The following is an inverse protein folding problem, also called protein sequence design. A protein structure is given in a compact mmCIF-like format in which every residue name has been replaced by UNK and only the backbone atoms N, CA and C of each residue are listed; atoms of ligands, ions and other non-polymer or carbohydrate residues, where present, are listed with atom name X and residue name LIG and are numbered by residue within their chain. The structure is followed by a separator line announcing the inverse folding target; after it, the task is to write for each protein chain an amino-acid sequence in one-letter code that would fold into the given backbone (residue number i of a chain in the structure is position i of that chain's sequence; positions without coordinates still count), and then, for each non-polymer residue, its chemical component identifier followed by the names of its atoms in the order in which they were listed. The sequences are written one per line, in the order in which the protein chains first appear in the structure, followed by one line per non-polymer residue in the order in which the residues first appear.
data_IF_211086455558
#
_entry.id   IF_211086455558
#
_cell.length_a   1.000
_cell.length_b   1.000
_cell.length_c   1.000
_cell.angle_alpha   90.00
_cell.angle_beta   90.00
_cell.angle_gamma   90.00
#
_symmetry.space_group_name_H-M   'P 1'
#
loop_
_entity.id
_entity.type
_entity.pdbx_description
1 polymer ?
#
# COMPACT_ATOMS: atom_id res chain seq x y z
N UNK A 1 13.51 17.14 -23.30
CA UNK A 1 12.84 18.04 -23.29
C UNK A 1 11.33 18.29 -22.89
N UNK A 2 10.59 17.35 -22.66
CA UNK A 2 9.49 17.70 -22.02
C UNK A 2 9.57 18.43 -20.93
N UNK A 3 9.21 19.81 -20.97
CA UNK A 3 9.64 20.42 -20.39
C UNK A 3 9.99 20.79 -18.70
N UNK A 4 10.53 21.20 -18.34
CA UNK A 4 10.33 22.24 -16.58
C UNK A 4 9.67 23.43 -16.72
N UNK A 5 9.67 23.78 -18.16
CA UNK A 5 8.24 25.21 -18.29
C UNK A 5 6.97 24.67 -17.28
N UNK A 6 6.40 23.29 -17.85
CA UNK A 6 5.06 22.90 -18.03
C UNK A 6 4.99 22.39 -16.30
N UNK A 7 6.46 22.51 -15.36
CA UNK A 7 6.45 21.63 -13.97
C UNK A 7 6.21 24.00 -13.67
N UNK A 8 6.84 24.53 -13.86
CA UNK A 8 6.29 25.97 -13.46
C UNK A 8 5.13 26.54 -13.63
N UNK A 9 3.99 25.98 -14.46
CA UNK A 9 3.10 26.29 -14.63
C UNK A 9 2.13 25.53 -14.10
N UNK A 10 2.34 24.25 -13.96
CA UNK A 10 1.37 23.25 -12.96
C UNK A 10 1.37 23.80 -11.66
N UNK A 11 2.56 24.32 -11.14
CA UNK A 11 2.82 25.00 -9.86
C UNK A 11 1.91 26.01 -9.44
N UNK A 12 2.35 26.82 -10.32
CA UNK A 12 1.06 28.14 -10.23
C UNK A 12 -0.39 27.77 -10.60
N UNK A 13 -0.78 27.02 -11.37
CA UNK A 13 -2.26 26.51 -11.23
C UNK A 13 -2.73 26.12 -10.20
N UNK A 14 -1.77 24.86 -9.79
CA UNK A 14 -2.48 24.81 -8.25
C UNK A 14 -2.29 25.32 -6.93
N UNK A 15 -1.09 26.44 -7.23
CA UNK A 15 -1.36 27.70 -6.52
C UNK A 15 -2.62 28.58 -6.15
N UNK A 16 -3.36 28.51 -7.70
CA UNK A 16 -4.38 29.45 -8.12
C UNK A 16 -5.67 28.58 -7.61
N UNK A 17 -5.28 27.50 -7.74
CA UNK A 17 -6.53 26.94 -7.01
C UNK A 17 -6.76 26.19 -5.81
N UNK A 18 -5.54 26.56 -4.96
CA UNK A 18 -5.52 26.42 -3.36
C UNK A 18 -5.68 27.75 -3.09
N UNK A 19 -5.75 28.80 -3.55
CA UNK A 19 -6.28 30.33 -2.82
C UNK A 19 -8.13 30.40 -3.50
N UNK A 20 -8.44 29.51 -4.12
CA UNK A 20 -9.80 29.66 -4.47
C UNK A 20 -10.06 28.78 -3.62
N UNK A 21 -9.98 27.19 -3.00
CA UNK A 21 -10.44 26.52 -2.49
C UNK A 21 -9.28 25.72 -1.85
N UNK A 22 -8.82 26.00 -0.62
CA UNK A 22 -7.91 24.65 -0.22
C UNK A 22 -8.33 23.66 0.05
N UNK A 23 -9.30 23.17 0.14
CA UNK A 23 -10.09 22.05 0.91
C UNK A 23 -10.15 20.96 -0.63
N UNK A 24 -9.64 21.59 -1.91
CA UNK A 24 -10.07 20.65 -3.58
C UNK A 24 -8.76 19.83 -3.57
N UNK A 25 -9.01 18.71 -3.26
CA UNK A 25 -7.87 17.62 -3.89
C UNK A 25 -7.57 17.72 -5.02
N UNK A 26 -6.39 17.34 -5.53
CA UNK A 26 -5.31 18.05 -6.80
C UNK A 26 -4.48 16.77 -7.00
N UNK A 27 -4.44 16.31 -8.50
CA UNK A 27 -4.37 14.85 -9.20
C UNK A 27 -3.93 14.82 -10.20
N UNK A 28 -2.99 14.14 -10.79
CA UNK A 28 -1.46 14.20 -11.47
C UNK A 28 -1.77 13.05 -12.04
N UNK A 29 -1.70 12.64 -13.99
CA UNK A 29 -1.48 11.78 -14.14
C UNK A 29 -0.20 11.54 -15.06
N UNK A 30 0.35 10.32 -14.55
CA UNK A 30 1.69 10.09 -15.33
C UNK A 30 1.79 8.71 -16.34
N UNK A 31 2.32 8.89 -18.09
CA UNK A 31 2.37 7.83 -18.04
C UNK A 31 3.89 6.99 -18.08
N UNK A 32 4.84 7.65 -17.44
CA UNK A 32 6.20 7.36 -16.94
C UNK A 32 6.82 7.92 -15.83
N UNK A 33 7.35 7.31 -14.98
CA UNK A 33 7.75 8.25 -13.88
C UNK A 33 9.09 8.70 -13.74
N UNK A 34 9.65 9.01 -14.81
CA UNK A 34 10.87 9.73 -15.06
C UNK A 34 10.05 11.24 -15.15
N UNK A 35 11.70 11.73 -14.92
CA UNK A 35 11.40 13.60 -14.76
C UNK A 35 10.62 14.05 -16.34
N UNK A 36 9.74 14.85 -15.96
CA UNK A 36 9.30 15.55 -14.74
C UNK A 36 8.62 15.25 -13.67
N UNK A 37 8.44 13.81 -13.76
CA UNK A 37 7.31 12.81 -13.22
C UNK A 37 7.32 13.21 -11.33
N UNK A 38 8.83 12.91 -10.91
CA UNK A 38 9.29 13.01 -9.81
C UNK A 38 8.95 14.45 -8.62
N UNK A 39 8.94 15.24 -9.35
CA UNK A 39 8.99 16.86 -9.20
C UNK A 39 7.63 17.04 -9.28
N UNK A 40 6.92 16.51 -9.61
CA UNK A 40 5.40 16.99 -9.95
C UNK A 40 4.73 16.18 -9.00
N UNK A 41 4.84 14.74 -8.44
CA UNK A 41 4.77 14.31 -7.00
C UNK A 41 4.06 14.54 -5.88
N UNK A 42 4.66 15.15 -5.32
CA UNK A 42 4.68 16.01 -3.94
C UNK A 42 3.58 17.45 -4.01
N UNK A 43 3.29 17.81 -5.59
CA UNK A 43 2.29 18.63 -5.91
C UNK A 43 1.00 18.39 -6.00
N UNK A 44 0.50 16.96 -5.73
CA UNK A 44 -0.58 16.82 -5.80
C UNK A 44 -0.96 15.34 -4.68
N UNK A 45 -2.31 15.49 -4.25
CA UNK A 45 -2.59 14.56 -2.95
C UNK A 45 -3.15 12.91 -3.71
N UNK A 46 -3.14 12.89 -5.49
CA UNK A 46 -3.48 11.73 -5.82
C UNK A 46 -2.70 12.07 -7.06
N UNK A 47 -2.36 10.27 -7.74
CA UNK A 47 -1.37 10.34 -8.56
C UNK A 47 -1.48 9.09 -9.69
N UNK A 48 -2.49 9.59 -10.47
CA UNK A 48 -1.99 8.36 -11.42
C UNK A 48 -1.13 7.78 -12.52
N UNK A 49 -1.39 6.25 -12.70
CA UNK A 49 0.08 5.53 -13.39
C UNK A 49 -0.99 5.20 -15.08
N UNK A 50 -0.88 5.39 -15.80
CA UNK A 50 -1.81 4.93 -17.16
C UNK A 50 -0.73 3.83 -17.50
N UNK A 51 -1.08 2.36 -17.97
CA UNK A 51 -0.17 1.69 -18.30
C UNK A 51 -1.66 0.98 -19.66
N UNK A 52 -0.79 1.18 -20.74
CA UNK A 52 -2.00 0.45 -21.97
C UNK A 52 -0.99 -0.54 -22.69
N UNK A 53 -1.31 -1.45 -22.13
CA UNK A 53 -0.15 -2.85 -22.68
C UNK A 53 -1.02 -3.30 -23.79
N UNK A 54 -1.95 -2.94 -24.52
CA UNK A 54 -2.53 -2.99 -25.82
C UNK A 54 -2.02 -2.48 -26.47
N UNK A 55 -1.90 -2.95 -27.75
CA UNK A 55 -1.56 -2.05 -29.19
C UNK A 55 -0.48 -1.15 -29.19
N UNK A 56 0.04 -1.16 -27.72
CA UNK A 56 0.73 0.47 -28.49
C UNK A 56 2.44 0.17 -28.82
N UNK A 57 2.83 -1.27 -28.72
CA UNK A 57 4.29 -1.66 -29.24
C UNK A 57 4.40 -2.63 -30.01
N UNK A 58 2.89 -3.44 -30.76
CA UNK A 58 3.18 -4.63 -31.68
C UNK A 58 2.63 -5.31 -30.64
N UNK A 59 2.38 -6.37 -31.23
CA UNK A 59 1.40 -7.90 -30.73
C UNK A 59 1.66 -8.51 -29.46
N UNK A 60 2.58 -8.29 -28.96
CA UNK A 60 3.24 -8.35 -27.29
C UNK A 60 2.46 -7.99 -26.06
N UNK A 61 1.41 -8.72 -26.01
CA UNK A 61 0.34 -7.95 -24.52
C UNK A 61 1.34 -8.12 -23.69
N UNK A 62 2.14 -7.65 -22.80
CA UNK A 62 2.68 -7.44 -21.41
C UNK A 62 2.50 -6.70 -20.30
N UNK A 63 1.58 -8.09 -19.72
CA UNK A 63 1.01 -7.45 -18.49
C UNK A 63 2.28 -7.53 -17.03
N UNK A 64 3.67 -8.12 -17.33
CA UNK A 64 4.65 -8.15 -16.58
C UNK A 64 4.71 -6.37 -16.48
N UNK A 65 4.74 -5.84 -18.04
CA UNK A 65 5.14 -4.11 -18.06
C UNK A 65 4.02 -3.05 -17.15
N UNK A 66 2.89 -3.43 -17.44
CA UNK A 66 2.39 -3.22 -16.21
C UNK A 66 2.08 -3.24 -14.76
N UNK A 67 2.33 -4.63 -14.72
CA UNK A 67 2.65 -5.14 -13.12
C UNK A 67 4.27 -3.76 -13.09
N UNK A 68 5.44 -4.09 -13.47
CA UNK A 68 6.27 -2.94 -13.88
C UNK A 68 5.77 -1.32 -13.15
N UNK A 69 4.95 -0.60 -13.80
CA UNK A 69 4.89 0.63 -14.41
C UNK A 69 4.18 0.69 -12.62
N UNK A 70 3.04 -0.14 -12.31
CA UNK A 70 2.72 -0.02 -11.07
C UNK A 70 3.16 0.03 -9.95
N UNK A 71 3.74 -1.20 -10.42
CA UNK A 71 4.65 -1.10 -8.36
C UNK A 71 5.74 0.03 -8.67
N UNK A 72 6.82 0.64 -9.29
CA UNK A 72 7.36 1.01 -9.69
C UNK A 72 6.69 2.99 -8.88
N UNK A 73 5.29 3.15 -9.92
CA UNK A 73 4.69 4.34 -9.87
C UNK A 73 4.14 4.17 -8.03
N UNK A 74 3.86 3.24 -7.43
CA UNK A 74 3.84 2.92 -5.71
C UNK A 74 4.72 3.05 -4.85
N UNK A 75 6.21 2.80 -5.67
CA UNK A 75 6.97 3.29 -4.57
C UNK A 75 7.75 5.03 -4.98
N UNK A 76 7.07 5.55 -5.70
CA UNK A 76 7.63 6.85 -6.15
C UNK A 76 6.42 7.48 -5.14
N UNK A 77 5.27 6.88 -5.05
CA UNK A 77 4.21 7.81 -4.40
C UNK A 77 4.01 7.78 -2.80
N UNK A 78 5.13 6.43 -2.53
CA UNK A 78 5.05 6.01 -1.21
C UNK A 78 5.99 7.05 -0.59
N UNK A 79 6.69 7.78 -0.90
CA UNK A 79 8.34 8.70 -0.49
C UNK A 79 7.57 9.96 -0.57
N UNK A 80 6.72 10.27 -1.15
CA UNK A 80 6.15 11.83 -1.33
C UNK A 80 4.52 11.80 -0.60
N UNK A 81 4.48 11.08 0.18
CA UNK A 81 2.94 10.62 0.64
C UNK A 81 1.50 10.87 -0.21
N UNK A 82 1.76 10.46 -1.45
CA UNK A 82 0.79 11.10 -2.44
C UNK A 82 -0.33 9.51 -2.40
N UNK A 83 -1.53 9.43 -2.99
CA UNK A 83 -2.41 8.41 -2.97
C UNK A 83 -1.68 7.36 -4.33
N UNK A 84 -1.37 6.47 -4.83
CA UNK A 84 -1.50 6.01 -6.04
C UNK A 84 -2.57 5.51 -6.92
N UNK A 85 -2.77 5.45 -7.97
CA UNK A 85 -4.23 4.81 -8.23
C UNK A 85 -3.73 4.79 -9.74
N UNK A 86 -4.34 3.55 -10.47
CA UNK A 86 -3.95 3.00 -11.06
C UNK A 86 -5.19 3.43 -12.42
N UNK A 87 -4.44 3.68 -13.74
CA UNK A 87 -5.44 3.92 -14.95
C UNK A 87 -5.00 2.59 -15.98
N UNK A 88 -5.92 1.48 -15.49
CA UNK A 88 -5.93 0.25 -16.48
C UNK A 88 -6.34 1.10 -18.19
N UNK A 89 -6.39 -0.34 -18.95
CA UNK A 89 -7.00 0.20 -20.16
C UNK A 89 -8.36 -0.44 -20.75
N UNK A 90 -9.00 0.23 -21.27
CA UNK A 90 -10.22 -0.52 -21.56
C UNK A 90 -10.58 -0.10 -22.88
N UNK A 91 -9.78 0.35 -23.82
CA UNK A 91 -10.34 1.29 -25.00
C UNK A 91 -8.98 0.35 -25.83
N UNK A 92 -8.98 0.23 -27.07
CA UNK A 92 -7.87 0.12 -28.33
C UNK A 92 -7.32 1.39 -29.13
N UNK A 93 -6.13 1.06 -29.37
CA UNK A 93 -5.69 1.89 -30.46
C UNK A 93 -6.45 1.87 -31.31
N UNK A 94 -6.13 2.71 -32.29
CA UNK A 94 -6.70 2.89 -34.05
C UNK A 94 -6.05 1.49 -34.67
N UNK A 95 -6.77 0.89 -35.15
CA UNK A 95 -6.58 -0.71 -36.03
C UNK A 95 -6.08 -1.94 -34.69
N UNK A 96 -5.77 -1.58 -33.50
CA UNK A 96 -5.50 -2.56 -32.66
C UNK A 96 -6.25 -3.80 -31.58
N UNK A 97 -5.97 -4.75 -31.56
CA UNK A 97 -6.95 -5.56 -30.42
C UNK A 97 -7.62 -4.67 -29.20
N UNK A 98 -8.64 -4.72 -28.89
CA UNK A 98 -9.66 -4.68 -27.38
C UNK A 98 -8.59 -5.66 -26.12
N UNK A 99 -8.59 -5.24 -25.47
CA UNK A 99 -8.75 -6.21 -24.07
C UNK A 99 -10.06 -7.07 -23.83
N UNK A 100 -9.59 -8.16 -23.71
CA UNK A 100 -10.85 -9.05 -23.18
C UNK A 100 -11.31 -8.63 -21.78
N UNK A 101 -12.50 -9.37 -21.67
CA UNK A 101 -12.93 -9.15 -20.15
C UNK A 101 -12.06 -9.86 -19.61
N UNK A 102 -11.28 -10.98 -19.24
CA UNK A 102 -10.25 -11.22 -18.40
C UNK A 102 -9.29 -10.33 -18.28
N UNK A 103 -8.72 -9.94 -19.43
CA UNK A 103 -7.83 -8.75 -19.26
C UNK A 103 -8.14 -7.60 -18.12
N UNK A 104 -9.25 -7.55 -18.74
CA UNK A 104 -9.73 -6.27 -17.68
C UNK A 104 -9.90 -6.69 -16.16
N UNK A 105 -10.09 -7.70 -15.62
CA UNK A 105 -10.18 -8.67 -14.21
C UNK A 105 -8.39 -8.41 -14.08
N UNK A 106 -7.74 -8.84 -14.86
CA UNK A 106 -6.28 -9.20 -14.41
C UNK A 106 -5.22 -7.91 -14.25
N UNK A 107 -5.67 -7.37 -15.11
CA UNK A 107 -4.85 -5.81 -15.07
C UNK A 107 -5.45 -5.24 -13.83
N UNK A 108 -6.72 -5.13 -13.51
CA UNK A 108 -7.22 -4.26 -12.44
C UNK A 108 -6.27 -4.37 -10.92
N UNK A 109 -6.61 -5.89 -10.89
CA UNK A 109 -6.14 -6.86 -9.70
C UNK A 109 -4.87 -6.55 -9.77
N UNK A 110 -3.89 -6.95 -10.77
CA UNK A 110 -2.29 -6.35 -10.96
C UNK A 110 -2.05 -5.17 -10.18
N UNK A 111 -3.08 -4.15 -10.70
CA UNK A 111 -2.10 -2.54 -9.95
C UNK A 111 -2.84 -3.05 -8.35
N UNK A 112 -4.07 -3.65 -7.68
CA UNK A 112 -3.91 -3.79 -6.51
C UNK A 112 -2.73 -4.68 -5.74
N UNK A 113 -2.83 -5.97 -6.55
CA UNK A 113 -1.32 -6.62 -6.35
C UNK A 113 -0.22 -5.54 -5.59
N UNK A 114 0.23 -4.46 -6.78
CA UNK A 114 1.57 -3.69 -6.45
C UNK A 114 1.20 -2.94 -5.04
N UNK A 115 0.00 -2.65 -4.93
CA UNK A 115 -0.30 -1.83 -3.81
C UNK A 115 -0.96 -0.46 -4.04
N UNK A 116 -1.36 -0.52 -5.40
CA UNK A 116 -2.44 1.18 -5.28
C UNK A 116 -3.57 1.32 -4.80
N UNK A 117 -3.90 1.87 -4.75
CA UNK A 117 -4.61 2.65 -3.32
C UNK A 117 -6.52 3.04 -4.52
N UNK A 118 -6.53 2.87 -5.79
CA UNK A 118 -7.80 3.13 -6.46
C UNK A 118 -7.40 2.86 -7.89
N UNK A 119 -8.53 2.46 -8.84
CA UNK A 119 -8.33 2.40 -10.42
C UNK A 119 -9.82 3.16 -10.44
N UNK A 120 -9.07 4.14 -11.86
CA UNK A 120 -9.73 4.49 -12.84
C UNK A 120 -10.00 4.10 -14.22
N UNK A 121 -10.49 3.60 -15.17
CA UNK A 121 -10.72 2.88 -16.34
C UNK A 121 -11.17 4.10 -17.80
N UNK A 122 -9.75 4.85 -18.31
CA UNK A 122 -9.37 4.86 -19.76
C UNK A 122 -9.75 4.26 -20.96
N UNK A 123 -10.54 4.71 -21.52
CA UNK A 123 -11.81 5.43 -21.45
C UNK A 123 -13.18 4.88 -21.71
N UNK A 124 -14.20 5.62 -21.11
CA UNK A 124 -15.52 5.22 -21.02
C UNK A 124 -16.12 5.64 -22.52
N UNK A 125 -16.33 6.67 -22.84
CA UNK A 125 -16.66 7.72 -23.92
C UNK A 125 -15.78 8.61 -24.53
N UNK A 126 -15.21 8.18 -25.34
CA UNK A 126 -14.11 9.28 -26.43
C UNK A 126 -15.05 9.05 -27.39
N UNK A 127 -15.37 10.87 -28.13
CA UNK A 127 -16.35 10.91 -29.05
C UNK A 127 -15.19 11.19 -30.64
N UNK A 128 -13.55 11.35 -29.82
CA UNK A 128 -12.42 11.88 -30.99
C UNK A 128 -12.14 10.66 -31.45
N UNK A 129 -12.15 9.28 -30.67
CA UNK A 129 -11.29 8.10 -31.09
C UNK A 129 -12.58 6.96 -31.22
N UNK A 130 -14.16 7.58 -31.54
CA UNK A 130 -15.03 6.73 -31.39
C UNK A 130 -15.45 5.41 -30.47
N UNK A 131 -14.54 5.37 -29.59
CA UNK A 131 -14.48 4.42 -28.40
C UNK A 131 -15.56 4.61 -27.45
N UNK A 132 -16.93 4.53 -27.52
CA UNK A 132 -17.52 4.31 -26.76
C UNK A 132 -18.14 3.01 -26.25
N UNK A 133 -17.43 2.52 -25.31
CA UNK A 133 -17.08 0.99 -25.19
C UNK A 133 -18.68 0.22 -24.01
N UNK A 134 -19.23 1.25 -23.52
CA UNK A 134 -20.38 0.82 -23.26
C UNK A 134 -21.39 0.40 -24.60
N UNK A 135 -21.04 0.78 -25.55
CA UNK A 135 -22.04 0.15 -27.09
C UNK A 135 -21.00 -0.34 -27.82
N UNK A 136 -19.68 -0.45 -28.24
CA UNK A 136 -18.72 -0.58 -29.18
C UNK A 136 -18.25 -1.97 -28.65
N UNK A 137 -18.51 -2.31 -27.16
CA UNK A 137 -17.56 -3.50 -26.44
C UNK A 137 -18.53 -3.90 -24.87
N UNK A 138 -19.45 -3.90 -25.29
CA UNK A 138 -20.15 -4.28 -24.17
C UNK A 138 -19.91 -4.97 -23.25
N UNK A 139 -19.01 -6.29 -23.36
CA UNK A 139 -18.39 -7.36 -22.58
C UNK A 139 -17.25 -6.56 -21.61
N UNK A 140 -16.76 -5.92 -22.74
CA UNK A 140 -15.14 -5.02 -21.57
C UNK A 140 -16.01 -4.19 -20.58
N UNK A 141 -17.39 -3.38 -21.15
CA UNK A 141 -18.04 -2.49 -19.78
C UNK A 141 -18.57 -3.17 -19.21
N UNK A 142 -19.46 -4.26 -19.35
CA UNK A 142 -19.72 -5.43 -18.64
C UNK A 142 -18.47 -5.69 -17.33
N UNK A 143 -17.13 -6.25 -17.88
CA UNK A 143 -16.03 -6.57 -17.41
C UNK A 143 -15.87 -5.29 -16.39
N UNK A 144 -15.75 -4.04 -16.52
CA UNK A 144 -15.34 -3.32 -15.60
C UNK A 144 -15.91 -2.84 -14.95
N UNK A 145 -17.71 -3.25 -14.82
CA UNK A 145 -18.71 -2.61 -14.31
C UNK A 145 -18.59 -3.80 -12.86
N UNK A 146 -18.39 -5.36 -13.10
CA UNK A 146 -18.30 -6.12 -12.36
C UNK A 146 -17.58 -6.02 -11.53
N UNK A 147 -16.11 -5.47 -11.88
CA UNK A 147 -14.81 -5.38 -11.59
C UNK A 147 -15.16 -3.85 -9.95
N UNK A 148 -16.29 -3.17 -10.72
CA UNK A 148 -15.72 -2.13 -10.01
C UNK A 148 -16.95 -2.60 -8.53
N UNK A 149 -18.53 -3.11 -8.82
CA UNK A 149 -19.23 -3.74 -7.61
C UNK A 149 -18.25 -4.52 -6.72
N UNK A 150 -16.94 -5.29 -7.45
CA UNK A 150 -16.02 -6.10 -6.38
C UNK A 150 -15.53 -4.69 -5.32
N UNK A 151 -14.81 -3.68 -6.27
CA UNK A 151 -14.04 -2.85 -5.47
C UNK A 151 -15.09 -1.76 -4.76
N UNK A 152 -16.09 -1.79 -4.96
CA UNK A 152 -17.07 -0.88 -3.88
C UNK A 152 -17.64 -1.76 -2.77
N UNK A 153 -17.45 -2.84 -2.20
CA UNK A 153 -17.65 -3.41 -1.24
C UNK A 153 -16.73 -2.94 0.11
N UNK A 154 -17.51 -2.57 0.71
CA UNK A 154 -17.32 -1.85 1.97
C UNK A 154 -15.86 -2.11 2.80
N UNK A 155 -16.16 -3.63 3.11
CA UNK A 155 -14.56 -4.02 3.58
C UNK A 155 -13.29 -4.34 2.49
N UNK A 156 -13.40 -4.31 1.41
CA UNK A 156 -12.76 -4.54 0.51
C UNK A 156 -11.76 -3.12 0.35
N UNK A 157 -12.96 -1.95 0.30
CA UNK A 157 -12.21 -1.07 0.17
C UNK A 157 -11.37 -0.60 1.47
N UNK A 158 -11.94 -1.06 3.25
CA UNK A 158 -11.21 -0.54 4.41
C UNK A 158 -9.99 -1.73 3.94
N UNK A 159 -9.82 -2.76 3.43
CA UNK A 159 -8.72 -3.42 3.11
C UNK A 159 -7.86 -2.45 2.12
N UNK A 160 -7.97 -2.20 0.90
CA UNK A 160 -6.97 -1.64 0.23
C UNK A 160 -6.52 -0.45 0.57
N UNK A 161 -7.46 0.27 1.50
CA UNK A 161 -7.10 1.80 2.16
C UNK A 161 -6.07 1.94 3.09
N UNK A 162 -6.70 0.99 4.53
CA UNK A 162 -6.10 0.87 5.33
C UNK A 162 -5.13 -0.23 5.62
N UNK A 163 -5.18 -1.22 5.21
CA UNK A 163 -4.61 -2.67 5.05
C UNK A 163 -3.14 -2.47 4.51
N UNK A 164 -2.29 -3.35 5.91
CA UNK A 164 -0.81 -3.31 5.81
C UNK A 164 -0.53 -4.57 4.53
N UNK A 165 -0.19 -3.96 3.27
CA UNK A 165 0.43 -4.35 2.29
C UNK A 165 1.86 -4.88 1.98
N UNK A 166 1.89 -6.32 1.92
CA UNK A 166 3.07 -6.73 0.92
C UNK A 166 2.78 -7.33 -0.49
N UNK A 167 3.93 -6.76 -1.18
CA UNK A 167 3.90 -7.51 -2.44
C UNK A 167 4.90 -8.60 -3.19
N UNK A 168 5.18 -9.98 -3.47
CA UNK A 168 5.90 -10.60 -4.12
C UNK A 168 5.57 -10.99 -5.43
N UNK A 169 6.73 -10.92 -6.11
CA UNK A 169 6.51 -11.53 -7.38
C UNK A 169 7.63 -13.10 -7.15
N UNK A 170 6.89 -13.60 -7.87
CA UNK A 170 7.79 -15.58 -7.73
C UNK A 170 8.12 -16.35 -8.88
N UNK A 171 7.85 -15.38 -10.04
CA UNK A 171 8.25 -15.36 -11.27
C UNK A 171 7.10 -14.76 -12.67
N UNK A 172 7.83 -14.65 -14.12
CA UNK A 172 7.16 -13.53 -14.83
C UNK A 172 5.57 -13.83 -15.28
N UNK A 173 5.10 -12.81 -14.86
CA UNK A 173 3.44 -13.14 -14.86
C UNK A 173 2.92 -13.71 -13.58
N UNK A 174 3.79 -14.30 -12.78
CA UNK A 174 2.95 -14.18 -11.55
C UNK A 174 3.22 -13.89 -9.75
N UNK A 175 2.75 -13.31 -9.52
CA UNK A 175 2.64 -12.07 -8.50
C UNK A 175 1.07 -12.59 -7.68
N UNK A 176 1.89 -12.46 -6.60
CA UNK A 176 0.88 -12.38 -5.37
C UNK A 176 0.84 -10.94 -4.33
N UNK A 177 0.04 -10.59 -3.30
CA UNK A 177 0.35 -9.84 -2.20
C UNK A 177 -0.93 -10.43 -1.35
N UNK A 178 -0.48 -9.48 0.13
CA UNK A 178 -1.27 -9.91 1.18
C UNK A 178 -1.08 -8.54 1.83
N UNK A 179 -2.54 -8.16 2.06
CA UNK A 179 -3.50 -7.09 3.20
C UNK A 179 -3.10 -7.98 4.33
N UNK A 180 -2.70 -7.42 5.64
CA UNK A 180 -3.33 -7.58 6.80
C UNK A 180 -4.29 -6.54 7.12
N UNK A 181 -5.26 -6.93 7.61
CA UNK A 181 -6.14 -5.71 8.12
C UNK A 181 -7.64 -6.37 9.25
N UNK A 182 -7.44 -5.84 10.05
CA UNK A 182 -8.26 -6.27 11.27
C UNK A 182 -7.18 -7.40 11.94
N UNK A 183 -8.27 -9.00 11.94
CA UNK A 183 -7.98 -10.04 12.15
C UNK A 183 -7.79 -10.84 11.34
N UNK A 184 -7.67 -10.57 9.89
CA UNK A 184 -7.86 -11.12 8.86
C UNK A 184 -6.80 -10.55 7.75
N UNK A 185 -6.22 -11.75 6.98
CA UNK A 185 -5.19 -11.72 6.32
C UNK A 185 -6.21 -12.14 4.46
N UNK A 186 -5.98 -11.24 3.79
CA UNK A 186 -6.23 -10.74 2.47
C UNK A 186 -5.28 -11.27 1.40
N UNK A 187 -5.59 -12.62 0.67
CA UNK A 187 -4.28 -12.71 -0.32
C UNK A 187 -5.12 -12.59 -1.41
N UNK A 188 -4.42 -12.20 -2.17
CA UNK A 188 -4.61 -11.78 -3.78
C UNK A 188 -3.23 -12.42 -4.54
N UNK A 189 -3.73 -13.49 -5.68
CA UNK A 189 -2.98 -14.02 -6.47
C UNK A 189 -3.59 -13.85 -7.74
N UNK A 190 -2.27 -13.65 -8.88
CA UNK A 190 -2.67 -13.47 -10.21
C UNK A 190 -1.65 -13.98 -11.03
N UNK A 191 -2.25 -14.91 -12.00
CA UNK A 191 -1.42 -15.55 -13.66
C UNK A 191 -1.96 -14.47 -14.37
N UNK A 192 -0.88 -13.42 -14.80
CA UNK A 192 -0.98 -12.81 -15.86
C UNK A 192 -0.31 -13.23 -17.37
N UNK A 193 -0.15 -14.62 -16.92
CA UNK A 193 0.59 -15.28 -18.55
C UNK A 193 -0.55 -15.42 -19.02
N UNK A 194 -0.95 -15.02 -20.68
CA UNK A 194 -1.83 -15.52 -22.05
C UNK A 194 -1.60 -17.59 -22.03
N UNK A 195 -0.75 -18.18 -21.66
CA UNK A 195 -1.11 -19.79 -22.49
C UNK A 195 -0.52 -20.64 -21.26
N UNK A 196 -0.20 -20.02 -20.16
CA UNK A 196 0.13 -20.83 -19.04
C UNK A 196 -0.72 -21.41 -17.47
N UNK A 197 -0.97 -22.09 -17.28
CA UNK A 197 -1.42 -22.28 -15.90
C UNK A 197 -0.09 -22.29 -15.02
N UNK A 198 -0.68 -22.19 -13.83
CA UNK A 198 0.63 -22.16 -12.70
C UNK A 198 -0.20 -22.30 -11.36
N UNK A 199 1.10 -23.42 -10.56
CA UNK A 199 0.92 -23.84 -9.37
C UNK A 199 1.42 -22.85 -8.74
N UNK A 200 0.55 -22.06 -7.45
CA UNK A 200 0.74 -21.36 -6.45
C UNK A 200 1.44 -21.91 -5.27
N UNK A 201 2.45 -21.77 -4.76
CA UNK A 201 2.65 -22.06 -3.37
C UNK A 201 2.25 -20.61 -2.61
N UNK A 202 2.04 -20.00 -2.08
CA UNK A 202 1.84 -18.68 -0.69
C UNK A 202 2.29 -19.30 0.41
N UNK A 203 3.45 -19.33 1.41
CA UNK A 203 3.41 -19.20 2.76
C UNK A 203 2.27 -18.49 3.52
N UNK A 204 1.70 -19.25 4.51
CA UNK A 204 0.62 -18.48 5.39
C UNK A 204 1.35 -18.14 6.99
N UNK A 205 1.28 -16.96 7.77
CA UNK A 205 1.97 -17.03 8.67
C UNK A 205 1.35 -18.33 9.56
N UNK A 206 2.05 -18.42 10.75
CA UNK A 206 1.81 -19.51 11.71
C UNK A 206 -0.01 -19.82 12.38
N UNK A 207 -0.55 -18.46 12.46
CA UNK A 207 -1.81 -18.07 13.22
C UNK A 207 -3.11 -17.97 12.54
N UNK A 208 -2.59 -17.86 10.66
CA UNK A 208 -3.82 -18.38 9.91
C UNK A 208 -4.75 -19.11 10.29
N UNK A 209 -5.87 -19.44 9.88
CA UNK A 209 -7.03 -20.47 10.22
C UNK A 209 -6.74 -21.54 8.60
N UNK A 210 -7.41 -22.87 8.88
CA UNK A 210 -6.60 -23.40 8.18
C UNK A 210 -8.02 -23.56 6.90
N UNK A 211 -8.56 -22.22 6.60
CA UNK A 211 -10.05 -22.33 5.83
C UNK A 211 -9.60 -21.18 5.26
N UNK A 212 -9.21 -21.26 3.67
CA UNK A 212 -9.42 -19.93 3.07
C UNK A 212 -10.86 -19.41 2.47
N UNK A 213 -11.27 -18.77 3.01
CA UNK A 213 -12.86 -18.43 2.08
C UNK A 213 -12.40 -17.26 0.77
N UNK A 214 -12.89 -17.95 -0.22
CA UNK A 214 -13.09 -16.87 -1.47
C UNK A 214 -13.62 -15.94 -0.73
N UNK A 215 -13.14 -14.31 -1.28
CA UNK A 215 -13.72 -13.30 -0.95
C UNK A 215 -14.89 -12.58 -1.59
N UNK A 216 -14.80 -13.41 -2.72
CA UNK A 216 -15.93 -13.12 -3.77
C UNK A 216 -16.45 -14.81 -4.04
N UNK A 217 -17.62 -14.84 -3.77
CA UNK A 217 -18.26 -16.16 -3.89
C UNK A 217 -17.97 -16.76 -5.25
N UNK A 218 -18.82 -15.72 -6.00
CA UNK A 218 -18.96 -16.37 -7.36
C UNK A 218 -17.20 -16.56 -7.99
N UNK A 219 -15.90 -16.83 -7.38
CA UNK A 219 -14.85 -16.47 -8.14
C UNK A 219 -14.68 -18.25 -8.19
N UNK A 220 -13.74 -18.54 -9.02
CA UNK A 220 -13.67 -19.96 -8.69
C UNK A 220 -12.36 -20.09 -7.84
N UNK A 221 -12.83 -21.54 -6.97
CA UNK A 221 -12.12 -21.60 -5.53
C UNK A 221 -10.84 -22.89 -5.96
N UNK A 222 -9.55 -22.05 -6.90
CA UNK A 222 -8.53 -22.58 -7.56
C UNK A 222 -7.40 -22.71 -6.15
N UNK A 223 -7.77 -22.17 -5.12
CA UNK A 223 -6.56 -22.37 -3.85
C UNK A 223 -6.91 -23.10 -2.94
N UNK A 224 -6.38 -23.58 -2.09
CA UNK A 224 -6.57 -24.26 -0.47
C UNK A 224 -5.77 -24.22 0.17
N UNK A 225 -5.77 -24.41 1.83
CA UNK A 225 -4.60 -24.41 2.66
C UNK A 225 -4.31 -25.86 3.37
N UNK A 226 -3.04 -26.43 2.95
CA UNK A 226 -2.48 -27.57 3.01
C UNK A 226 -1.30 -26.86 3.97
N UNK A 227 -1.20 -27.32 5.17
CA UNK A 227 -0.10 -27.16 5.75
C UNK A 227 0.87 -25.73 5.92
N UNK A 228 -0.17 -24.87 6.74
CA UNK A 228 0.31 -23.57 6.53
C UNK A 228 0.49 -23.01 5.21
N UNK A 229 -0.10 -23.23 3.69
CA UNK A 229 0.64 -22.49 2.84
C UNK A 229 -0.89 -23.01 1.76
N UNK A 230 -1.55 -21.32 1.33
CA UNK A 230 -2.68 -21.86 0.32
C UNK A 230 -1.81 -21.48 -1.22
N UNK A 231 -2.68 -22.95 -1.78
CA UNK A 231 -1.57 -23.72 -2.86
C UNK A 231 -2.51 -23.80 -3.51
N UNK A 232 -2.39 -23.97 -5.02
CA UNK A 232 -3.45 -24.57 -6.22
C UNK A 232 -2.75 -23.90 -7.71
N UNK A 233 -3.59 -24.37 -8.52
CA UNK A 233 -3.23 -24.00 -9.61
C UNK A 233 -4.40 -22.31 -10.37
N UNK A 234 -3.55 -21.61 -11.00
CA UNK A 234 -4.46 -20.33 -11.37
C UNK A 234 -4.13 -20.41 -13.23
N UNK A 235 -5.48 -20.73 -13.67
CA UNK A 235 -5.54 -20.62 -15.17
C UNK A 235 -4.62 -19.02 -15.72
N UNK A 236 -4.62 -19.38 -16.97
CA UNK A 236 -4.38 -17.99 -17.64
C UNK A 236 -4.98 -16.64 -17.15
N UNK A 237 -4.75 -15.69 -16.79
CA UNK A 237 -5.58 -14.20 -16.67
C UNK A 237 -6.21 -14.22 -15.10
N UNK A 238 -6.16 -15.64 -14.68
CA UNK A 238 -6.94 -15.67 -13.68
C UNK A 238 -6.37 -15.03 -12.35
N UNK A 239 -7.13 -14.58 -11.77
CA UNK A 239 -7.39 -13.24 -9.99
C UNK A 239 -8.16 -14.64 -8.98
N UNK A 240 -7.14 -15.01 -8.05
CA UNK A 240 -7.82 -15.51 -6.75
C UNK A 240 -7.64 -14.55 -5.54
N UNK A 241 -9.00 -14.55 -4.93
CA UNK A 241 -8.72 -13.47 -3.68
C UNK A 241 -9.20 -13.85 -2.75
N UNK A 242 -8.86 -14.93 -1.68
CA UNK A 242 -9.04 -15.13 -0.45
C UNK A 242 -9.00 -14.24 0.67
N UNK A 243 -10.15 -14.43 1.66
CA UNK A 243 -9.62 -13.87 3.02
C UNK A 243 -9.33 -15.15 4.32
N UNK A 244 -8.62 -15.03 4.83
CA UNK A 244 -8.22 -15.86 5.83
C UNK A 244 -8.18 -15.47 7.18
N UNK A 245 -9.43 -16.06 7.85
CA UNK A 245 -9.02 -15.42 9.49
C UNK A 245 -7.48 -15.79 10.40
N UNK A 246 -7.12 -15.11 10.94
CA UNK A 246 -6.12 -14.93 12.06
C UNK A 246 -6.55 -15.34 13.00
N UNK A 247 -6.06 -16.57 13.68
CA UNK A 247 -6.14 -16.30 15.34
C UNK A 247 -5.63 -15.40 16.00
N UNK A 248 -6.37 -15.13 16.96
CA UNK A 248 -6.35 -13.95 17.85
C UNK A 248 -5.85 -14.51 18.63
N UNK A 249 -5.19 -15.45 18.73
CA UNK A 249 -4.40 -16.51 19.78
C UNK A 249 -2.88 -15.74 19.32
N UNK A 250 -2.81 -14.15 20.22
CA UNK A 250 -1.67 -14.17 20.58
C UNK A 250 -0.85 -15.19 21.51
N UNK A 251 -0.10 -15.81 21.51
CA UNK A 251 0.68 -16.24 22.68
C UNK A 251 1.15 -14.65 22.82
N UNK A 252 0.60 -14.22 23.97
CA UNK A 252 1.40 -13.13 24.47
C UNK A 252 2.54 -13.68 25.56
N UNK A 253 3.48 -13.59 24.46
CA UNK A 253 5.04 -13.42 24.85
C UNK A 253 5.34 -11.69 24.81
N UNK A 254 4.93 -11.75 26.00
CA UNK A 254 4.80 -10.05 26.40
C UNK A 254 5.84 -9.65 26.51
N UNK A 255 7.03 -9.61 25.68
CA UNK A 255 8.47 -9.12 25.86
C UNK A 255 8.05 -7.79 26.22
N UNK A 256 7.38 -7.50 27.46
CA UNK A 256 7.58 -6.13 27.89
C UNK A 256 9.05 -5.76 27.89
N UNK A 257 9.31 -4.93 27.64
CA UNK A 257 10.49 -4.35 28.12
C UNK A 257 9.96 -3.98 29.88
N UNK A 258 10.87 -4.87 30.39
CA UNK A 258 10.84 -4.32 31.96
C UNK A 258 11.51 -2.98 32.37
N UNK A 259 11.46 -2.36 31.61
CA UNK A 259 12.39 -0.95 31.45
C UNK A 259 11.79 0.05 33.08
N UNK A 260 12.91 0.72 33.60
CA UNK A 260 12.33 1.66 34.70
C UNK A 260 13.15 2.94 34.78
N UNK A 261 12.00 3.60 34.92
CA UNK A 261 12.82 5.07 35.44
C UNK A 261 13.71 4.95 36.57
N UNK A 262 15.06 5.56 37.29
CA UNK A 262 15.42 5.81 38.25
C UNK A 262 16.68 6.89 38.07
N UNK A 263 16.26 7.72 39.33
CA UNK A 263 15.19 8.26 40.30
C UNK A 263 14.26 8.70 39.67
N UNK A 264 12.70 7.87 39.80
CA UNK A 264 11.44 8.73 39.80
C UNK A 264 10.45 9.06 41.07
N UNK A 265 10.38 10.05 41.33
CA UNK A 265 10.43 11.55 41.17
C UNK A 265 12.46 11.70 40.82
N UNK A 266 12.48 12.64 39.83
CA UNK A 266 14.19 12.89 39.58
C UNK A 266 13.78 14.58 39.43
N UNK A 267 15.09 14.81 39.76
CA UNK A 267 15.58 16.77 39.76
C UNK A 267 16.27 17.08 38.88
N UNK A 268 17.68 16.58 38.37
CA UNK A 268 18.37 17.10 37.30
C UNK A 268 18.45 15.93 35.91
N UNK A 269 18.36 14.61 36.66
CA UNK A 269 18.47 12.96 35.76
C UNK A 269 18.11 12.23 36.27
N UNK A 270 17.44 11.44 35.41
CA UNK A 270 17.32 10.01 35.39
C UNK A 270 17.95 9.21 34.59
N UNK A 271 17.75 7.60 35.15
CA UNK A 271 18.46 6.27 34.05
C UNK A 271 17.57 5.51 33.72
N UNK A 272 17.41 4.51 32.93
CA UNK A 272 16.59 3.75 32.12
C UNK A 272 17.38 2.31 32.37
N UNK A 273 17.09 1.46 33.34
CA UNK A 273 17.18 0.34 33.72
C UNK A 273 16.42 -1.13 33.30
N UNK A 274 16.55 -1.84 32.75
CA UNK A 274 15.96 -3.35 32.27
C UNK A 274 16.15 -2.87 30.75
N UNK A 275 17.15 -2.18 30.09
CA UNK A 275 17.27 -2.51 28.78
C UNK A 275 18.86 -2.91 28.62
N UNK A 276 19.05 -3.66 27.51
CA UNK A 276 20.11 -4.08 27.29
C UNK A 276 20.50 -3.54 25.72
N UNK A 277 19.81 -3.06 25.31
CA UNK A 277 20.31 -2.80 23.82
C UNK A 277 20.33 -1.14 23.35
N UNK A 278 21.30 -0.69 22.56
CA UNK A 278 20.36 0.94 22.30
C UNK A 278 19.22 1.33 21.91
N UNK A 279 18.63 2.50 22.81
CA UNK A 279 17.83 2.44 22.59
C UNK A 279 17.23 4.30 22.53
N UNK A 280 16.39 5.08 21.46
CA UNK A 280 15.76 6.01 21.57
C UNK A 280 14.94 6.79 22.33
N UNK A 281 15.28 7.38 23.37
CA UNK A 281 14.53 7.93 24.36
C UNK A 281 13.81 9.94 23.94
N UNK A 282 12.38 9.65 24.34
CA UNK A 282 11.80 10.93 23.86
C UNK A 282 10.86 11.44 24.71
N UNK A 283 10.55 12.57 25.29
CA UNK A 283 9.73 12.64 26.15
C UNK A 283 8.92 13.82 26.13
N UNK A 284 8.10 13.73 26.38
CA UNK A 284 6.39 14.47 26.16
C UNK A 284 6.09 14.93 27.27
N UNK A 285 5.09 16.11 27.02
CA UNK A 285 4.82 16.93 28.18
C UNK A 285 3.21 15.87 28.43
N UNK A 286 2.40 16.83 30.08
CA UNK A 286 1.27 15.71 29.85
C UNK A 286 0.17 15.94 28.66
N UNK A 287 0.45 16.92 28.03
CA UNK A 287 -0.62 17.29 27.13
C UNK A 287 -0.40 16.34 25.36
N UNK A 288 0.75 15.45 25.73
CA UNK A 288 1.28 14.66 24.84
C UNK A 288 2.01 15.05 23.84
N UNK A 289 2.38 16.65 24.05
CA UNK A 289 3.41 17.56 23.04
C UNK A 289 5.04 16.96 23.05
N UNK A 290 5.51 17.00 21.97
CA UNK A 290 7.00 16.46 22.19
C UNK A 290 7.73 17.36 23.21
N UNK A 291 9.14 17.12 24.13
CA UNK A 291 9.65 17.95 24.82
C UNK A 291 11.20 17.69 24.14
N UNK A 292 11.59 16.87 24.09
CA UNK A 292 13.00 16.00 23.92
C UNK A 292 13.30 15.33 23.55
N UNK A 293 14.37 14.64 23.13
CA UNK A 293 14.85 13.43 22.21
C UNK A 293 16.42 13.29 22.93
N UNK A 294 16.62 11.95 23.49
CA UNK A 294 17.96 11.92 23.00
C UNK A 294 18.18 10.39 23.04
N UNK A 295 19.48 10.05 22.22
CA UNK A 295 20.06 8.17 22.50
C UNK A 295 20.59 7.81 23.34
N UNK A 296 20.37 7.16 23.79
CA UNK A 296 21.19 6.02 25.10
C UNK A 296 21.85 5.19 23.80
N UNK A 297 23.42 4.80 24.14
CA UNK A 297 23.83 3.88 23.51
C UNK A 297 23.87 2.57 24.35
N UNK A 298 24.43 2.46 25.82
CA UNK A 298 24.75 1.68 26.89
C UNK A 298 23.43 1.71 28.25
N UNK A 299 23.12 0.59 28.90
CA UNK A 299 22.20 0.65 29.80
C UNK A 299 23.04 1.45 31.14
N UNK A 300 21.72 2.34 31.84
CA UNK A 300 22.63 2.82 33.14
C UNK A 300 22.53 4.64 32.35
N UNK A 301 23.17 5.00 31.24
CA UNK A 301 23.08 6.31 30.36
C UNK A 301 22.36 7.45 31.60
N UNK A 302 23.34 7.93 32.05
CA UNK A 302 21.88 9.66 32.93
C UNK A 302 21.47 9.95 31.17
N UNK A 303 20.13 10.58 31.61
CA UNK A 303 19.46 11.33 30.21
C UNK A 303 19.08 12.97 31.57
N UNK A 304 20.23 13.64 31.00
CA UNK A 304 20.08 15.05 31.63
C UNK A 304 18.23 15.64 31.69
N UNK A 305 17.81 16.48 32.66
CA UNK A 305 16.79 17.03 32.15
C UNK A 305 16.42 18.23 33.41
N UNK A 306 17.64 18.82 33.71
CA UNK A 306 17.53 19.67 34.00
C UNK A 306 17.02 21.00 34.01
N UNK A 307 16.61 20.61 32.56
CA UNK A 307 15.97 21.82 31.59
C UNK A 307 14.45 21.84 31.87
N UNK A 308 13.93 21.18 31.82
CA UNK A 308 12.42 20.72 32.01
C UNK A 308 12.08 21.55 33.49
N UNK A 309 10.73 22.08 33.24
CA UNK A 309 9.82 22.25 34.11
C UNK A 309 9.60 21.38 35.81
N UNK A 310 9.18 21.84 36.43
CA UNK A 310 8.48 20.45 37.46
C UNK A 310 7.39 20.17 37.03
N UNK A 311 7.08 18.81 37.25
CA UNK A 311 5.51 18.40 36.42
C UNK A 311 5.98 16.98 35.99
N UNK A 312 4.45 16.84 35.37
CA UNK A 312 4.85 15.33 35.38
C UNK A 312 4.88 15.03 33.37
N UNK A 313 5.94 14.10 32.92
CA UNK A 313 5.83 13.77 31.69
C UNK A 313 5.74 11.92 31.75
N UNK A 314 6.06 11.98 29.97
CA UNK A 314 5.81 10.93 29.49
C UNK A 314 7.28 10.45 28.83
N UNK A 315 8.00 9.27 29.32
CA UNK A 315 9.29 8.99 28.64
C UNK A 315 9.08 7.81 27.53
N UNK A 316 8.94 8.02 26.52
CA UNK A 316 8.50 6.97 25.53
C UNK A 316 9.88 6.56 25.08
N UNK A 317 10.40 5.34 24.50
CA UNK A 317 11.67 4.78 24.60
C UNK A 317 11.35 3.39 23.57
N UNK A 318 12.05 3.53 22.52
CA UNK A 318 11.95 2.51 21.75
C UNK A 318 14.00 1.78 21.45
N UNK A 319 13.68 0.14 21.59
CA UNK A 319 14.75 0.03 21.16
C UNK A 319 14.74 -0.19 19.92
N UNK A 320 16.26 -0.18 19.35
CA UNK A 320 16.68 0.57 18.55
C UNK A 320 16.64 -1.15 17.55
N UNK A 321 16.99 -2.33 18.17
CA UNK A 321 17.19 -3.42 17.68
C UNK A 321 16.22 -4.20 17.16
N UNK A 322 15.02 -3.95 19.02
CA UNK A 322 13.98 -4.92 18.64
C UNK A 322 12.56 -4.40 17.87
N UNK A 323 12.98 -2.67 17.65
CA UNK A 323 11.98 -1.74 17.73
C UNK A 323 10.71 -1.64 18.45
N UNK A 324 10.49 -2.74 19.39
CA UNK A 324 10.24 -2.88 21.13
C UNK A 324 9.98 -0.99 21.79
N UNK A 325 8.47 -0.68 21.61
CA UNK A 325 8.35 0.69 22.28
C UNK A 325 7.92 0.33 23.65
N UNK A 326 8.13 1.27 24.98
CA UNK A 326 7.54 1.18 26.14
C UNK A 326 7.11 2.86 26.45
N UNK A 327 6.20 3.29 27.32
CA UNK A 327 6.18 4.59 27.88
C UNK A 327 5.90 4.54 29.38
N UNK A 328 6.67 5.14 30.30
CA UNK A 328 7.07 5.30 31.52
C UNK A 328 6.43 6.88 31.80
N UNK A 329 5.79 7.13 33.09
CA UNK A 329 5.70 8.39 33.86
C UNK A 329 6.95 8.66 34.17
N UNK A 330 7.27 9.87 34.57
CA UNK A 330 8.39 10.81 34.89
C UNK A 330 7.56 11.76 35.98
N UNK A 331 8.16 12.09 37.31
CA UNK A 331 8.01 12.75 37.80
C UNK A 331 8.83 13.93 38.16
N UNK A 332 8.86 15.06 37.16
CA UNK A 332 10.02 16.29 37.57
C UNK A 332 9.94 16.81 38.75
N UNK A 333 10.56 16.89 39.77
CA UNK A 333 10.47 17.94 41.24
C UNK A 333 11.08 19.21 40.92
#
# INVERSE_FOLDING_TARGET
DANYMELSEVINQRNQLLLLDQSRVTSISFYHIEPPAPYMLPLSEIAYMQSYPWGQYGDNIDLDYSNFMFRNHVLACQNENVLPVATPQTYSWENETYPSPTHIDCQTYLAFITGMKGVIYYTFKDYDNNSNIDITQPEIFAAAAKVAEEVLQTEWQSVILHGTHSYTNIGQYRYYANWLHENALYVMAVNASADDSYHFEIPLPEDAAYEAVNFFDYRPDSLSIENKVLQGELAPYQVAIYKIALSTSTPEITQQLTAQLMPNPADNSFQLSGIDAPTAVSIFNAQGSFVHRQHIARAGERIDIGFLKSGVYFVRFRSIDSGLSQTLKLIKL
#
